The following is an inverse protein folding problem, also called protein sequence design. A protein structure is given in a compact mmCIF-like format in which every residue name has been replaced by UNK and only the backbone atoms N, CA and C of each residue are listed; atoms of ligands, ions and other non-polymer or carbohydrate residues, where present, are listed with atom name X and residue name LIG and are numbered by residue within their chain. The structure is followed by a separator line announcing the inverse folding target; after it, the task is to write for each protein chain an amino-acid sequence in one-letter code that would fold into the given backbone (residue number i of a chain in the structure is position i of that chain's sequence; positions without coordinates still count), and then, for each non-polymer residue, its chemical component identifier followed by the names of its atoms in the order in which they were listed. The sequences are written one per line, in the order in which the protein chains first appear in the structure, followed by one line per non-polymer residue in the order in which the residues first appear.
data_IF_443638655167
#
_entry.id   IF_443638655167
#
_cell.length_a   1.000
_cell.length_b   1.000
_cell.length_c   1.000
_cell.angle_alpha   90.00
_cell.angle_beta   90.00
_cell.angle_gamma   90.00
#
_symmetry.space_group_name_H-M   'P 1'
#
loop_
_entity.id
_entity.type
_entity.pdbx_description
1 polymer ?
#
# COMPACT_ATOMS: atom_id res chain seq x y z
N UNK A 1 2.98 17.45 -4.43
CA UNK A 1 2.97 16.78 -3.51
C UNK A 1 2.61 17.92 -1.98
N UNK A 2 2.71 19.20 -2.22
CA UNK A 2 2.89 20.33 -1.28
C UNK A 2 1.51 20.60 -0.62
N UNK A 3 0.10 20.12 -0.96
CA UNK A 3 -1.08 20.09 -0.38
C UNK A 3 -1.57 18.78 0.17
N UNK A 4 -0.68 17.81 0.28
CA UNK A 4 -0.41 16.24 0.64
C UNK A 4 -0.19 16.51 1.98
N UNK A 5 -0.74 15.81 2.82
CA UNK A 5 -0.47 15.64 4.41
C UNK A 5 0.19 14.17 4.40
N UNK A 6 0.13 13.22 3.28
CA UNK A 6 0.72 11.51 2.85
C UNK A 6 0.40 11.72 1.45
N UNK A 7 1.98 10.67 1.35
CA UNK A 7 1.96 10.10 0.35
C UNK A 7 2.00 8.62 -0.03
N UNK A 8 0.98 8.25 -0.88
CA UNK A 8 1.43 6.46 -0.81
C UNK A 8 1.60 6.51 -2.53
N UNK A 9 2.71 5.76 -2.87
CA UNK A 9 3.31 5.28 -4.11
C UNK A 9 2.94 4.13 -4.57
N UNK A 10 2.36 3.39 -5.33
CA UNK A 10 2.17 2.06 -5.63
C UNK A 10 3.29 1.48 -6.60
N UNK A 11 4.14 1.36 -6.00
CA UNK A 11 5.71 0.96 -6.68
C UNK A 11 6.25 -0.06 -6.71
N UNK A 12 6.61 -1.73 -7.41
CA UNK A 12 7.56 -2.49 -6.77
C UNK A 12 8.85 -2.34 -7.29
N UNK A 13 9.79 -2.71 -7.85
CA UNK A 13 10.72 -3.22 -8.81
C UNK A 13 11.53 -1.93 -8.30
N UNK A 14 10.80 -0.43 -9.01
CA UNK A 14 11.61 0.87 -8.96
C UNK A 14 11.31 1.55 -7.28
N UNK A 15 11.10 0.95 -6.21
CA UNK A 15 10.58 1.21 -5.02
C UNK A 15 11.11 2.15 -4.22
N UNK A 16 12.59 1.65 -4.47
CA UNK A 16 14.08 2.28 -3.68
C UNK A 16 13.83 3.32 -4.60
N UNK A 17 13.87 3.82 -6.21
CA UNK A 17 14.25 4.67 -6.56
C UNK A 17 13.63 5.91 -6.29
N UNK A 18 11.86 5.43 -6.53
CA UNK A 18 11.06 6.79 -6.60
C UNK A 18 10.88 6.87 -5.00
N UNK A 19 11.08 6.11 -3.93
CA UNK A 19 11.44 6.62 -2.88
C UNK A 19 13.05 7.71 -2.42
N UNK A 20 13.98 7.31 -3.11
CA UNK A 20 14.77 8.41 -2.94
C UNK A 20 14.63 9.31 -3.37
N UNK A 21 14.07 9.67 -5.01
CA UNK A 21 13.14 10.90 -5.21
C UNK A 21 12.38 12.01 -4.73
N UNK A 22 11.21 11.10 -3.60
CA UNK A 22 10.54 11.59 -2.95
C UNK A 22 11.07 12.18 -1.50
N UNK A 23 12.03 11.04 -1.06
CA UNK A 23 12.67 11.82 -0.11
C UNK A 23 13.78 13.30 -0.19
N UNK A 24 14.30 13.13 -1.04
CA UNK A 24 15.54 13.92 -1.82
C UNK A 24 14.42 15.46 -2.58
N UNK A 25 13.02 14.91 -2.98
CA UNK A 25 12.51 16.33 -3.04
C UNK A 25 11.90 17.11 -1.63
N UNK A 26 11.29 16.25 -0.34
CA UNK A 26 10.65 16.62 0.48
C UNK A 26 12.03 17.58 1.38
N UNK A 27 13.38 16.80 1.00
CA UNK A 27 14.11 17.65 1.78
C UNK A 27 14.70 19.28 1.26
N UNK A 28 14.28 18.57 -0.20
CA UNK A 28 14.55 20.53 -1.06
C UNK A 28 13.30 21.27 -0.42
N UNK A 29 12.34 20.91 -0.28
CA UNK A 29 11.12 21.94 -0.22
C UNK A 29 11.32 22.63 1.29
N UNK A 30 11.61 21.54 2.04
CA UNK A 30 12.15 22.09 3.36
C UNK A 30 13.45 23.20 3.55
N UNK A 31 14.82 22.55 3.15
CA UNK A 31 15.45 23.77 2.20
C UNK A 31 15.00 25.38 1.97
N UNK A 32 14.18 24.84 0.78
CA UNK A 32 13.44 25.63 0.89
C UNK A 32 13.27 26.67 1.48
N UNK A 33 11.91 26.37 1.99
CA UNK A 33 11.25 27.08 2.40
C UNK A 33 12.10 27.91 4.20
N UNK A 34 13.39 27.29 4.60
CA UNK A 34 14.09 27.68 5.59
C UNK A 34 14.79 29.05 4.94
N UNK A 35 15.41 28.85 3.54
CA UNK A 35 15.43 29.79 3.11
C UNK A 35 14.93 31.24 2.44
N UNK A 36 13.53 30.72 2.18
CA UNK A 36 12.41 31.97 2.56
C UNK A 36 12.22 32.53 3.63
N UNK A 37 12.13 31.55 4.44
CA UNK A 37 12.19 31.86 6.16
C UNK A 37 13.03 33.09 6.51
N UNK A 38 14.55 32.82 6.28
CA UNK A 38 15.68 33.72 6.88
C UNK A 38 16.01 34.69 5.72
N UNK A 39 14.94 34.81 4.59
CA UNK A 39 15.59 35.97 3.74
C UNK A 39 16.75 35.68 2.92
N UNK A 40 16.68 34.41 3.15
CA UNK A 40 18.09 34.15 2.44
C UNK A 40 18.25 33.75 0.91
N UNK A 41 16.65 33.50 0.33
CA UNK A 41 16.16 33.02 -0.87
C UNK A 41 16.90 33.94 -2.13
N UNK A 42 16.42 35.20 -2.19
CA UNK A 42 17.53 36.47 -3.02
C UNK A 42 18.70 35.85 -3.56
N UNK A 43 19.04 35.48 -2.07
CA UNK A 43 20.75 34.71 -2.39
C UNK A 43 21.12 33.78 -3.27
N UNK A 44 20.18 32.64 -2.75
CA UNK A 44 20.28 31.45 -3.03
C UNK A 44 19.76 31.48 -4.74
N UNK A 45 18.99 32.35 -5.10
CA UNK A 45 18.91 32.19 -6.73
C UNK A 45 19.71 32.92 -7.76
N UNK A 46 20.30 33.50 -6.81
CA UNK A 46 21.40 34.52 -7.60
C UNK A 46 23.07 33.40 -7.71
N UNK A 47 22.95 32.20 -6.52
CA UNK A 47 23.50 31.24 -6.67
C UNK A 47 23.75 30.50 -7.83
N UNK A 48 22.73 30.14 -7.85
CA UNK A 48 21.69 28.83 -9.05
C UNK A 48 21.50 29.55 -10.51
N UNK A 49 21.59 30.78 -10.78
CA UNK A 49 22.07 31.49 -11.64
C UNK A 49 23.66 31.86 -11.97
N UNK A 50 24.46 31.79 -11.18
CA UNK A 50 25.73 31.82 -11.39
C UNK A 50 25.94 30.09 -11.56
N UNK A 51 25.79 29.29 -10.83
CA UNK A 51 25.90 28.31 -10.86
C UNK A 51 25.54 27.28 -12.38
N UNK A 52 24.48 27.70 -13.33
CA UNK A 52 24.32 27.48 -14.92
C UNK A 52 24.88 28.48 -15.83
N UNK A 53 25.57 29.12 -15.50
CA UNK A 53 26.60 30.30 -16.39
C UNK A 53 26.89 29.59 -17.41
N UNK A 54 27.30 29.72 -18.51
CA UNK A 54 27.56 28.81 -19.55
C UNK A 54 27.46 26.79 -19.40
N UNK A 55 26.15 26.81 -18.79
CA UNK A 55 25.87 25.51 -18.62
C UNK A 55 24.78 25.14 -19.28
N UNK A 56 24.03 23.97 -19.59
CA UNK A 56 22.51 23.68 -20.28
C UNK A 56 22.26 24.09 -18.41
N UNK A 57 20.73 24.48 -18.91
CA UNK A 57 19.85 24.12 -17.16
C UNK A 57 18.54 23.48 -17.61
N UNK A 58 18.11 22.64 -17.24
CA UNK A 58 16.95 22.14 -17.31
C UNK A 58 15.04 23.02 -17.39
N UNK A 59 14.83 22.62 -17.92
CA UNK A 59 13.84 23.68 -18.56
C UNK A 59 12.20 22.81 -18.11
N UNK A 60 11.65 23.51 -17.40
CA UNK A 60 10.21 22.88 -17.24
C UNK A 60 9.61 23.38 -18.54
N UNK A 61 8.46 22.22 -19.22
CA UNK A 61 7.71 22.32 -20.07
C UNK A 61 6.40 22.28 -19.33
N UNK A 62 5.68 23.39 -19.90
CA UNK A 62 4.40 22.97 -19.46
C UNK A 62 3.75 24.35 -18.43
N UNK A 63 2.83 24.03 -18.40
CA UNK A 63 1.89 24.67 -17.42
C UNK A 63 2.37 24.53 -15.77
N UNK A 64 2.43 25.46 -14.74
CA UNK A 64 2.73 24.83 -13.45
C UNK A 64 1.21 24.97 -12.92
N UNK A 65 0.97 23.35 -12.04
CA UNK A 65 -0.32 23.39 -11.54
C UNK A 65 -0.46 24.19 -10.48
N UNK A 66 -2.39 24.49 -10.37
CA UNK A 66 -2.55 26.00 -9.81
C UNK A 66 -1.89 25.67 -7.91
N UNK A 67 -2.03 24.72 -7.42
CA UNK A 67 -1.10 24.37 -6.34
C UNK A 67 0.18 24.85 -6.15
N UNK A 68 0.78 24.75 -7.15
CA UNK A 68 2.23 24.99 -6.91
C UNK A 68 2.91 26.56 -7.18
N UNK A 69 3.33 27.37 -5.76
CA UNK A 69 4.33 28.34 -6.05
C UNK A 69 5.01 28.74 -6.33
N UNK A 70 5.75 27.82 -7.74
CA UNK A 70 6.93 27.84 -8.02
C UNK A 70 7.63 26.69 -8.70
N UNK A 71 8.56 26.78 -8.97
CA UNK A 71 9.58 25.77 -9.75
C UNK A 71 10.55 24.91 -8.19
N UNK A 72 10.35 23.86 -7.29
CA UNK A 72 11.40 23.55 -6.67
C UNK A 72 12.68 23.29 -7.37
N UNK A 73 13.68 22.85 -5.81
CA UNK A 73 14.95 23.12 -6.29
C UNK A 73 15.34 21.89 -7.22
N UNK A 74 15.01 20.46 -7.40
CA UNK A 74 15.14 19.81 -8.27
C UNK A 74 14.85 20.08 -10.41
N UNK A 75 13.52 21.03 -10.14
CA UNK A 75 13.65 21.78 -11.23
C UNK A 75 14.31 22.84 -11.26
N UNK A 76 14.37 23.42 -10.67
CA UNK A 76 16.01 24.71 -10.89
C UNK A 76 17.62 24.06 -11.14
N UNK A 77 16.95 22.75 -11.18
CA UNK A 77 18.41 21.52 -11.47
C UNK A 77 19.41 22.05 -10.00
N UNK A 78 19.20 22.03 -8.88
CA UNK A 78 19.92 22.37 -7.83
C UNK A 78 19.69 20.97 -6.75
N UNK A 79 19.82 20.81 -5.97
CA UNK A 79 19.88 20.27 -4.59
C UNK A 79 19.95 21.09 -3.09
N UNK A 80 18.97 20.99 -2.23
CA UNK A 80 19.34 21.47 -0.62
C UNK A 80 20.72 21.76 -0.47
N UNK A 81 21.63 20.72 -0.84
CA UNK A 81 23.03 20.92 0.33
C UNK A 81 24.11 21.73 -0.83
N UNK A 82 23.62 22.23 -2.06
CA UNK A 82 24.59 23.14 -2.70
C UNK A 82 24.10 24.65 -2.29
N UNK A 83 23.35 24.28 -1.57
CA UNK A 83 22.50 26.07 -1.30
C UNK A 83 22.40 26.57 0.07
N UNK A 84 22.64 25.52 0.81
CA UNK A 84 22.91 25.76 2.59
C UNK A 84 24.11 25.28 3.14
N UNK A 85 24.69 25.22 3.97
CA UNK A 85 25.87 24.77 5.01
C UNK A 85 25.73 23.14 5.35
N UNK A 86 26.93 22.55 5.51
CA UNK A 86 26.26 20.99 5.76
C UNK A 86 25.64 20.81 6.89
N UNK A 87 25.93 21.46 7.64
CA UNK A 87 25.48 21.31 9.31
C UNK A 87 23.86 21.75 9.48
N UNK A 88 23.43 23.06 8.72
CA UNK A 88 22.09 23.19 8.72
C UNK A 88 21.34 22.45 7.62
N UNK A 89 22.34 21.44 6.27
CA UNK A 89 21.54 20.79 5.89
C UNK A 89 21.38 19.40 6.15
N UNK A 90 22.34 19.18 7.01
CA UNK A 90 21.78 18.04 8.70
C UNK A 90 20.78 17.88 9.12
N UNK A 91 20.55 19.18 10.02
CA UNK A 91 19.74 19.35 11.07
C UNK A 91 17.96 19.15 9.96
N UNK A 92 17.91 20.04 8.50
CA UNK A 92 16.78 19.91 7.93
C UNK A 92 16.48 18.46 7.24
N UNK A 93 17.40 17.85 6.83
CA UNK A 93 17.15 16.17 6.36
C UNK A 93 17.44 15.53 7.32
N UNK A 94 17.47 15.53 8.78
CA UNK A 94 16.78 14.62 9.89
C UNK A 94 15.76 14.83 10.17
N UNK A 95 15.19 16.06 10.91
CA UNK A 95 13.88 16.60 11.10
C UNK A 95 12.91 16.53 9.93
N UNK A 96 13.27 16.23 8.64
CA UNK A 96 12.53 15.76 7.49
C UNK A 96 12.13 14.80 7.65
N UNK A 97 13.38 14.14 7.68
CA UNK A 97 12.94 12.01 7.54
C UNK A 97 12.19 11.82 8.37
N UNK A 98 12.53 12.67 9.83
CA UNK A 98 11.56 11.81 10.90
C UNK A 98 10.05 12.49 10.75
N UNK A 99 9.53 13.22 9.80
CA UNK A 99 8.17 13.71 9.82
C UNK A 99 7.36 13.58 8.55
N UNK A 100 7.79 13.12 7.60
CA UNK A 100 7.33 12.19 6.05
C UNK A 100 6.67 11.23 6.54
N UNK A 101 5.58 11.45 5.85
CA UNK A 101 4.26 10.52 5.77
C UNK A 101 3.93 10.37 4.74
N UNK A 102 3.59 8.68 4.76
CA UNK A 102 3.11 7.97 3.67
C UNK A 102 3.77 6.36 3.40
N UNK A 103 3.51 6.03 2.26
CA UNK A 103 3.91 4.42 1.95
C UNK A 103 4.48 3.98 0.69
N UNK A 104 5.54 3.42 0.61
CA UNK A 104 5.97 2.80 -0.57
C UNK A 104 5.90 1.47 -0.72
N UNK A 105 5.22 1.34 -1.68
CA UNK A 105 4.23 -0.02 -1.57
C UNK A 105 5.82 -0.94 -2.58
N UNK A 106 6.52 -1.51 -2.13
CA UNK A 106 7.67 -2.56 -1.81
C UNK A 106 7.54 -4.05 -2.10
N UNK A 107 6.23 -4.32 -2.42
CA UNK A 107 6.53 -6.23 -2.28
C UNK A 107 6.50 -6.44 -3.41
N UNK A 108 7.77 -7.38 -3.32
CA UNK A 108 8.28 -7.82 -4.25
C UNK A 108 7.62 -9.58 -4.31
N UNK A 109 7.30 -10.27 -3.02
CA UNK A 109 6.88 -11.24 -2.91
C UNK A 109 5.74 -11.43 -3.83
N UNK A 110 4.81 -10.29 -3.83
CA UNK A 110 3.31 -10.50 -4.42
C UNK A 110 3.64 -10.43 -5.98
N UNK A 111 4.72 -9.38 -6.23
CA UNK A 111 5.05 -9.26 -7.69
C UNK A 111 5.19 -10.62 -8.41
N UNK A 112 6.09 -11.34 -7.68
CA UNK A 112 6.01 -12.68 -8.09
C UNK A 112 4.64 -13.41 -8.48
N UNK A 113 4.71 -13.26 -7.41
CA UNK A 113 2.99 -14.28 -7.25
C UNK A 113 1.81 -14.21 -8.27
N UNK A 114 1.56 -12.61 -8.17
CA UNK A 114 0.51 -12.41 -8.63
C UNK A 114 0.49 -11.73 -10.20
N UNK A 115 1.88 -10.61 -10.43
CA UNK A 115 1.75 -10.04 -11.48
C UNK A 115 2.92 -10.27 -12.36
N UNK A 116 3.99 -11.10 -12.10
CA UNK A 116 4.35 -11.33 -12.91
C UNK A 116 5.54 -10.38 -13.73
N UNK A 117 5.58 -9.23 -13.24
CA UNK A 117 6.41 -8.02 -13.62
C UNK A 117 7.98 -7.87 -12.95
N UNK A 118 8.47 -8.77 -12.22
CA UNK A 118 9.68 -8.31 -11.57
C UNK A 118 10.94 -8.06 -12.47
N UNK A 119 11.67 -6.95 -12.12
CA UNK A 119 12.41 -6.41 -13.00
C UNK A 119 14.26 -6.73 -12.24
N UNK A 120 13.68 -7.55 -11.22
CA UNK A 120 14.96 -7.76 -10.16
C UNK A 120 14.93 -8.88 -10.08
N UNK A 121 16.07 -9.71 -9.88
CA UNK A 121 15.40 -11.34 -9.10
C UNK A 121 14.92 -11.04 -7.47
N UNK A 122 14.15 -12.35 -7.26
CA UNK A 122 13.84 -12.11 -5.51
C UNK A 122 14.60 -12.05 -4.55
N UNK A 123 15.98 -12.59 -4.52
CA UNK A 123 16.95 -12.05 -3.72
C UNK A 123 17.77 -10.54 -3.87
N UNK A 124 17.90 -10.08 -4.94
CA UNK A 124 18.40 -8.95 -5.01
C UNK A 124 17.07 -7.98 -4.34
N UNK A 125 15.83 -8.30 -4.57
CA UNK A 125 14.68 -7.56 -4.47
C UNK A 125 14.50 -7.27 -2.99
N UNK A 126 14.71 -8.50 -2.36
CA UNK A 126 14.66 -8.91 -0.51
C UNK A 126 15.57 -8.32 -0.25
N UNK A 127 16.81 -8.17 -0.59
CA UNK A 127 17.95 -7.55 -0.35
C UNK A 127 17.78 -5.81 -0.25
N UNK A 128 17.02 -5.26 -1.32
CA UNK A 128 16.77 -3.74 -1.79
C UNK A 128 15.79 -3.11 -0.29
N UNK A 129 14.44 -4.43 -0.17
CA UNK A 129 13.55 -4.28 0.58
C UNK A 129 13.97 -3.65 2.45
N UNK A 130 15.00 -4.67 2.50
CA UNK A 130 15.93 -4.66 3.68
C UNK A 130 17.23 -3.53 3.63
N UNK A 131 17.64 -3.01 2.96
CA UNK A 131 17.92 -1.98 3.07
C UNK A 131 17.21 -0.77 3.35
N UNK A 132 16.22 -0.54 2.55
CA UNK A 132 14.91 0.70 2.69
C UNK A 132 14.73 0.46 4.03
N UNK A 133 14.52 -0.39 4.70
CA UNK A 133 14.24 -0.74 6.03
C UNK A 133 15.10 -0.52 7.00
N UNK A 134 16.07 -0.98 6.83
CA UNK A 134 17.57 -0.27 7.75
C UNK A 134 18.18 1.08 7.41
N UNK A 135 18.00 1.67 6.12
CA UNK A 135 17.86 3.13 6.31
C UNK A 135 16.42 3.69 6.87
N UNK A 136 15.47 2.86 7.26
CA UNK A 136 14.43 4.03 7.94
C UNK A 136 14.50 4.02 9.65
N UNK A 137 15.40 3.22 10.06
CA UNK A 137 15.48 2.41 11.42
C UNK A 137 16.66 3.90 11.45
N UNK A 138 17.59 3.62 10.85
CA UNK A 138 19.16 4.30 11.47
C UNK A 138 18.35 5.94 10.89
N UNK A 139 17.50 6.67 10.13
CA UNK A 139 17.38 7.76 9.92
C UNK A 139 15.94 8.08 10.90
N UNK A 140 15.13 7.20 11.43
CA UNK A 140 13.99 7.27 12.43
C UNK A 140 13.08 7.34 11.63
N UNK A 141 12.42 7.36 10.53
CA UNK A 141 11.52 7.17 9.55
C UNK A 141 10.14 6.77 10.14
N UNK A 142 9.42 6.89 10.87
CA UNK A 142 8.45 6.57 12.09
C UNK A 142 7.21 6.69 11.20
N UNK A 143 6.92 7.64 10.11
CA UNK A 143 5.57 7.78 9.93
C UNK A 143 5.37 7.44 8.77
N UNK A 144 6.03 6.90 7.90
CA UNK A 144 6.25 6.18 6.87
C UNK A 144 6.52 4.51 6.43
N UNK A 145 5.87 3.85 6.11
CA UNK A 145 5.08 2.71 5.66
C UNK A 145 6.46 2.10 4.51
N UNK A 146 7.48 1.54 4.76
CA UNK A 146 8.77 0.76 4.21
C UNK A 146 8.03 -0.48 2.99
N UNK A 147 7.06 -1.11 3.70
CA UNK A 147 6.39 -2.14 2.42
C UNK A 147 4.90 -1.85 2.96
N UNK A 148 4.52 -2.00 1.84
CA UNK A 148 2.71 -2.65 1.95
C UNK A 148 2.34 -3.82 1.10
N UNK A 149 2.37 -4.76 2.27
CA UNK A 149 2.33 -6.33 2.02
C UNK A 149 0.75 -6.38 1.67
N UNK A 150 0.68 -7.07 0.10
CA UNK A 150 0.13 -6.80 -0.95
C UNK A 150 -0.95 -8.24 -1.31
N UNK A 151 -1.95 -8.23 -0.60
CA UNK A 151 -3.11 -9.39 -1.07
C UNK A 151 -3.73 -8.71 -1.81
N UNK A 152 -4.00 -7.43 -2.35
CA UNK A 152 -4.92 -6.83 -3.11
C UNK A 152 -4.44 -7.15 -4.79
N UNK A 153 -3.23 -7.27 -5.32
CA UNK A 153 -3.20 -8.01 -6.33
C UNK A 153 -3.00 -9.73 -6.67
N UNK A 154 -3.22 -10.54 -5.45
CA UNK A 154 -3.32 -12.09 -5.48
C UNK A 154 -5.19 -11.91 -5.56
N UNK A 155 -5.52 -11.08 -4.98
CA UNK A 155 -7.11 -11.33 -5.15
C UNK A 155 -7.39 -11.10 -6.46
N UNK A 156 -7.12 -9.62 -7.12
CA UNK A 156 -7.61 -9.32 -8.36
C UNK A 156 -6.52 -10.13 -9.85
N UNK A 157 -5.77 -10.85 -8.89
CA UNK A 157 -5.29 -12.17 -9.97
C UNK A 157 -5.84 -13.42 -10.25
N UNK A 158 -6.91 -13.18 -9.08
CA UNK A 158 -8.37 -14.47 -9.55
C UNK A 158 -8.38 -14.95 -8.04
N UNK A 159 -7.50 -14.95 -7.12
CA UNK A 159 -7.55 -15.47 -5.56
C UNK A 159 -8.69 -15.45 -4.72
N UNK A 160 -9.73 -16.72 -4.07
CA UNK A 160 -10.32 -16.18 -3.29
C UNK A 160 -9.85 -15.88 -2.08
N UNK A 161 -10.90 -15.19 -1.14
CA UNK A 161 -10.30 -14.61 -0.11
C UNK A 161 -9.45 -15.21 0.89
N UNK A 162 -9.74 -16.37 0.87
CA UNK A 162 -8.82 -17.72 1.75
C UNK A 162 -7.79 -17.17 1.57
N UNK A 163 -6.79 -17.62 0.05
CA UNK A 163 -5.63 -17.88 -0.47
C UNK A 163 -4.96 -16.07 -0.27
N UNK A 164 -5.96 -14.99 -0.93
CA UNK A 164 -5.61 -13.88 -0.50
C UNK A 164 -4.87 -13.68 0.32
N UNK A 165 -5.84 -13.51 1.76
CA UNK A 165 -5.10 -13.65 3.19
C UNK A 165 -4.14 -14.82 3.63
N UNK A 166 -3.95 -15.95 3.03
CA UNK A 166 -2.94 -16.77 3.64
C UNK A 166 -1.87 -16.33 2.95
N UNK A 167 -1.50 -16.21 1.72
CA UNK A 167 -0.69 -16.03 0.92
C UNK A 167 -0.10 -14.36 1.38
N UNK A 168 -1.07 -13.46 1.97
CA UNK A 168 -0.10 -12.02 2.06
C UNK A 168 -0.01 -12.22 3.43
N UNK A 169 -0.49 -13.16 4.40
CA UNK A 169 0.39 -12.92 5.60
C UNK A 169 1.05 -14.11 5.68
N UNK A 170 1.47 -15.09 4.73
CA UNK A 170 2.90 -15.69 5.15
C UNK A 170 4.17 -14.69 4.66
N UNK A 171 3.84 -14.39 2.85
CA UNK A 171 4.54 -13.12 2.56
C UNK A 171 4.93 -12.06 3.72
N UNK A 172 4.06 -11.86 4.79
CA UNK A 172 4.40 -10.71 5.66
C UNK A 172 5.60 -11.22 6.98
N UNK A 173 5.34 -12.47 6.99
CA UNK A 173 6.28 -13.60 8.08
C UNK A 173 7.35 -13.63 7.15
N UNK A 174 7.26 -13.79 5.91
CA UNK A 174 8.46 -14.37 5.56
C UNK A 174 9.57 -12.78 5.48
N UNK A 175 8.83 -11.79 5.42
CA UNK A 175 9.67 -10.42 5.37
C UNK A 175 10.32 -10.01 7.05
N UNK A 176 9.16 -10.49 7.81
CA UNK A 176 9.94 -10.66 9.12
C UNK A 176 10.62 -11.09 9.69
N UNK A 177 10.78 -12.64 9.03
CA UNK A 177 11.84 -13.50 9.43
C UNK A 177 13.27 -12.87 8.65
N UNK A 178 12.94 -12.34 7.17
CA UNK A 178 14.03 -11.98 6.92
C UNK A 178 14.71 -10.38 7.64
N UNK A 179 13.98 -9.70 7.87
CA UNK A 179 14.24 -8.29 8.55
C UNK A 179 15.15 -9.04 10.36
N UNK A 180 14.56 -9.71 10.78
CA UNK A 180 14.99 -10.28 12.38
C UNK A 180 16.77 -10.96 11.61
N UNK A 181 16.86 -11.90 10.34
CA UNK A 181 17.90 -12.59 10.35
C UNK A 181 18.98 -11.37 9.83
N UNK A 182 18.81 -9.67 9.17
CA UNK A 182 19.65 -9.39 9.19
C UNK A 182 19.77 -8.46 10.88
N UNK A 183 19.73 -9.01 11.45
CA UNK A 183 20.07 -8.15 13.04
C UNK A 183 19.25 -6.97 12.91
N UNK A 184 17.78 -6.82 12.52
CA UNK A 184 16.69 -5.35 13.08
C UNK A 184 16.32 -6.15 14.36
N UNK A 185 15.87 -5.13 15.43
CA UNK A 185 15.33 -5.27 16.50
C UNK A 185 13.74 -5.78 16.15
N UNK A 186 12.85 -6.14 16.89
CA UNK A 186 11.31 -6.45 15.64
C UNK A 186 10.66 -4.96 15.84
N UNK A 187 10.74 -4.23 17.19
CA UNK A 187 10.26 -3.63 17.49
C UNK A 187 10.50 -1.93 16.84
N UNK A 188 11.60 -1.91 16.03
CA UNK A 188 12.21 -1.35 15.38
C UNK A 188 11.75 -1.06 14.12
N UNK A 189 11.26 -2.14 13.47
CA UNK A 189 10.66 -1.98 12.27
C UNK A 189 9.50 -2.87 12.01
N UNK A 190 8.51 -3.74 12.70
CA UNK A 190 6.98 -4.17 12.98
C UNK A 190 6.14 -2.16 12.66
N UNK A 191 6.24 -1.70 13.04
CA UNK A 191 5.11 -0.34 13.18
C UNK A 191 5.39 0.31 11.78
N UNK A 192 6.31 -0.43 11.05
CA UNK A 192 6.68 0.44 9.34
C UNK A 192 6.31 -0.31 8.51
N UNK A 193 5.19 -2.30 8.81
CA UNK A 193 4.65 -2.41 8.05
C UNK A 193 3.08 -2.19 7.89
N UNK A 194 2.69 -2.55 6.90
CA UNK A 194 1.27 -2.36 6.61
C UNK A 194 0.64 -3.20 5.72
N UNK A 195 0.06 -3.67 5.46
CA UNK A 195 -0.82 -4.51 4.86
C UNK A 195 -1.89 -3.69 3.71
N UNK A 196 -2.10 -4.69 2.64
CA UNK A 196 -3.34 -3.67 1.79
C UNK A 196 -4.40 -5.49 1.22
N UNK A 197 -5.34 -5.34 1.60
CA UNK A 197 -6.06 -6.43 1.06
C UNK A 197 -7.33 -5.40 -0.11
N UNK A 198 -8.01 -6.37 -1.11
CA UNK A 198 -8.96 -6.40 -1.67
C UNK A 198 -10.17 -6.46 -0.60
N UNK A 199 -11.37 -6.26 -1.07
CA UNK A 199 -12.28 -6.87 -0.58
C UNK A 199 -13.69 -6.68 -2.00
N UNK A 200 -13.80 -7.97 -2.09
CA UNK A 200 -14.50 -8.25 -3.21
C UNK A 200 -16.15 -8.75 -3.10
N UNK A 201 -17.10 -9.42 -3.09
CA UNK A 201 -18.57 -9.55 -2.73
C UNK A 201 -18.59 -10.93 -1.92
N UNK A 202 -17.70 -11.66 -1.94
CA UNK A 202 -17.56 -13.08 -1.13
C UNK A 202 -18.04 -12.44 0.63
N UNK A 203 -18.86 -13.37 1.01
CA UNK A 203 -18.98 -13.64 2.45
C UNK A 203 -18.02 -13.24 3.58
N UNK A 204 -16.83 -13.88 2.75
CA UNK A 204 -15.48 -14.16 4.10
C UNK A 204 -14.75 -12.52 3.49
N UNK A 205 -15.07 -11.33 2.77
CA UNK A 205 -14.41 -10.45 2.71
C UNK A 205 -14.95 -9.33 3.66
N UNK A 206 -15.78 -9.82 4.65
CA UNK A 206 -16.68 -9.00 6.13
C UNK A 206 -15.94 -9.53 6.97
N UNK A 207 -14.88 -10.52 7.28
CA UNK A 207 -13.49 -11.22 7.94
C UNK A 207 -12.30 -10.99 7.72
N UNK A 208 -11.92 -10.68 6.71
CA UNK A 208 -10.66 -10.35 6.19
C UNK A 208 -9.82 -9.70 7.21
N UNK A 209 -10.18 -8.87 7.63
CA UNK A 209 -8.98 -7.60 8.41
C UNK A 209 -9.63 -8.68 9.97
N UNK A 210 -10.21 -8.79 10.40
CA UNK A 210 -10.61 -9.66 11.59
C UNK A 210 -9.34 -10.40 12.09
N UNK A 211 -9.76 -11.37 11.04
CA UNK A 211 -8.75 -12.84 11.13
C UNK A 211 -7.19 -12.44 10.70
N UNK A 212 -6.83 -11.51 9.94
CA UNK A 212 -5.73 -11.12 9.61
C UNK A 212 -5.04 -10.56 11.00
N UNK A 213 -6.34 -9.40 11.41
CA UNK A 213 -4.92 -8.92 12.74
C UNK A 213 -4.88 -10.08 13.98
N UNK A 214 -6.19 -10.93 14.32
CA UNK A 214 -6.14 -12.38 14.82
C UNK A 214 -4.91 -12.99 14.91
N UNK A 215 -4.42 -13.51 13.66
CA UNK A 215 -3.46 -14.06 13.23
C UNK A 215 -1.86 -13.52 13.54
N UNK A 216 -2.04 -11.56 12.88
CA UNK A 216 -1.11 -11.04 12.99
C UNK A 216 -0.59 -10.93 14.69
N UNK A 217 -1.31 -10.34 15.32
CA UNK A 217 -1.14 -10.44 16.76
C UNK A 217 -0.51 -11.44 17.95
N UNK A 218 -1.34 -12.34 17.17
CA UNK A 218 -1.08 -13.52 18.14
C UNK A 218 0.16 -14.47 17.57
N UNK A 219 1.06 -14.34 16.40
CA UNK A 219 2.36 -14.54 16.13
C UNK A 219 3.45 -13.46 16.56
N UNK A 220 3.23 -11.92 16.16
CA UNK A 220 3.77 -11.22 16.97
C UNK A 220 4.36 -11.12 18.15
N UNK A 221 3.18 -11.55 19.56
CA UNK A 221 3.77 -11.60 20.31
C UNK A 221 4.07 -13.29 20.99
N UNK A 222 3.70 -14.40 20.26
CA UNK A 222 3.68 -15.47 20.87
C UNK A 222 5.73 -15.90 20.11
N UNK A 223 5.27 -15.91 18.98
CA UNK A 223 6.79 -16.28 18.06
C UNK A 223 7.64 -15.14 18.63
N UNK A 224 7.49 -13.71 18.37
CA UNK A 224 8.22 -12.69 18.02
C UNK A 224 9.00 -11.74 19.43
N UNK A 225 7.84 -12.23 20.34
CA UNK A 225 7.96 -11.60 21.26
C UNK A 225 8.02 -10.16 21.39
N UNK A 226 6.94 -9.26 20.81
CA UNK A 226 6.99 -7.94 19.70
C UNK A 226 5.99 -7.21 20.83
N UNK A 227 6.52 -6.09 21.18
CA UNK A 227 5.68 -4.71 21.98
C UNK A 227 4.10 -5.28 21.50
N UNK A 228 3.32 -4.24 22.18
CA UNK A 228 1.88 -4.21 22.02
C UNK A 228 1.81 -3.41 20.70
N UNK A 229 2.84 -2.55 20.21
CA UNK A 229 1.84 -1.44 19.43
C UNK A 229 2.85 -2.66 17.82
N UNK A 230 3.49 -3.40 18.00
CA UNK A 230 4.07 -4.63 16.78
C UNK A 230 3.27 -5.06 16.29
N UNK A 231 2.28 -5.53 17.60
CA UNK A 231 1.31 -6.43 17.46
C UNK A 231 -0.24 -6.26 16.84
N UNK A 232 -0.13 -4.58 16.77
CA UNK A 232 -1.01 -3.81 15.82
C UNK A 232 -1.31 -4.18 14.64
N UNK A 233 -2.33 -5.07 13.69
CA UNK A 233 -1.71 -5.12 12.34
C UNK A 233 -2.67 -3.87 11.87
N UNK A 234 -2.14 -2.76 10.44
CA UNK A 234 -2.85 -2.24 10.24
C UNK A 234 -2.69 -2.69 8.43
N UNK A 235 -3.85 -1.84 8.01
CA UNK A 235 -4.53 -2.72 6.60
C UNK A 235 -5.20 -1.47 5.62
N UNK A 236 -4.99 -1.43 5.05
CA UNK A 236 -5.71 -0.56 3.86
C UNK A 236 -6.60 -1.21 2.75
N UNK A 237 -7.98 -0.90 2.41
CA UNK A 237 -8.51 -1.72 1.75
C UNK A 237 -8.51 -1.05 0.36
N UNK A 238 -8.48 -1.51 -0.81
CA UNK A 238 -8.95 -1.57 -2.09
C UNK A 238 -10.65 -2.17 -2.34
N UNK A 239 -12.02 -1.70 -2.85
CA UNK A 239 -13.01 -2.61 -3.17
C UNK A 239 -12.61 -2.95 -4.95
N UNK A 240 -12.70 -4.39 -5.35
CA UNK A 240 -12.08 -5.08 -5.98
C UNK A 240 -12.61 -4.74 -6.96
N UNK A 241 -11.58 -4.54 -8.34
CA UNK A 241 -11.50 -3.97 -9.24
C UNK A 241 -12.27 -5.63 -10.27
N UNK A 242 -11.80 -6.82 -10.23
CA UNK A 242 -12.48 -7.79 -10.35
C UNK A 242 -13.47 -7.60 -10.87
N UNK A 243 -14.90 -7.24 -9.59
CA UNK A 243 -15.91 -7.16 -9.65
C UNK A 243 -16.75 -6.43 -10.08
N UNK A 244 -16.13 -4.98 -11.05
CA UNK A 244 -16.26 -4.58 -11.85
C UNK A 244 -16.79 -4.76 -13.23
N UNK A 245 -17.54 -4.77 -13.90
CA UNK A 245 -18.36 -5.16 -15.05
C UNK A 245 -18.51 -4.45 -16.20
N UNK A 246 -18.12 -4.16 -17.52
CA UNK A 246 -17.96 -2.96 -18.78
C UNK A 246 -19.77 -3.14 -18.68
N UNK A 247 -20.77 -4.57 -18.71
CA UNK A 247 -21.82 -4.32 -18.55
C UNK A 247 -22.73 -4.00 -18.02
N UNK A 248 -24.18 -2.77 -18.10
CA UNK A 248 -24.16 -2.32 -17.40
C UNK A 248 -23.45 -1.47 -15.80
N UNK A 249 -22.85 -0.91 -16.52
CA UNK A 249 -21.49 -0.15 -15.62
C UNK A 249 -22.00 0.52 -14.57
N UNK A 250 -23.37 1.35 -14.73
CA UNK A 250 -23.70 2.01 -13.61
C UNK A 250 -24.13 1.43 -12.16
N UNK A 251 -24.16 -0.36 -12.28
CA UNK A 251 -24.18 -0.90 -11.16
C UNK A 251 -23.49 -1.57 -10.59
N UNK A 252 -21.95 -0.87 -11.29
CA UNK A 252 -20.40 -1.01 -10.49
C UNK A 252 -20.61 0.09 -9.10
N UNK A 253 -21.38 1.27 -8.82
CA UNK A 253 -21.28 1.62 -7.70
C UNK A 253 -21.95 1.68 -6.91
N UNK A 254 -22.92 0.30 -6.82
CA UNK A 254 -23.60 -0.12 -5.97
C UNK A 254 -22.98 -1.19 -5.35
N UNK A 255 -22.00 -2.05 -6.32
CA UNK A 255 -20.85 -3.40 -6.04
C UNK A 255 -19.86 -2.08 -5.24
N UNK A 256 -19.52 -0.97 -5.83
CA UNK A 256 -18.42 -0.98 -4.57
C UNK A 256 -18.69 0.21 -3.42
N UNK A 257 -19.62 0.46 -3.34
CA UNK A 257 -20.47 0.61 -2.27
C UNK A 257 -20.61 -0.55 -0.51
N UNK A 258 -21.63 -1.72 -1.31
CA UNK A 258 -21.12 -2.90 -0.91
C UNK A 258 -20.07 -3.01 0.06
N UNK A 259 -19.05 -3.45 -1.10
CA UNK A 259 -17.61 -4.01 -0.43
C UNK A 259 -16.90 -2.77 0.31
N UNK A 260 -17.50 -1.28 0.21
CA UNK A 260 -16.77 -0.25 1.29
C UNK A 260 -17.40 -0.45 2.54
N UNK A 261 -18.58 -0.73 2.41
CA UNK A 261 -19.46 -1.11 3.78
C UNK A 261 -18.84 -2.43 4.54
N UNK A 262 -18.32 -3.76 3.68
CA UNK A 262 -17.64 -4.44 4.51
C UNK A 262 -16.18 -4.04 5.21
N UNK A 263 -15.63 -2.95 4.22
CA UNK A 263 -14.35 -2.61 4.54
C UNK A 263 -14.28 -2.08 5.89
N UNK A 264 -15.07 -1.18 5.89
CA UNK A 264 -15.63 0.28 7.32
C UNK A 264 -16.18 -0.80 8.67
N UNK A 265 -17.01 -2.14 8.64
CA UNK A 265 -17.15 -2.83 9.30
C UNK A 265 -16.45 -3.61 9.85
N UNK A 266 -15.66 -4.21 9.19
CA UNK A 266 -14.24 -5.06 9.17
C UNK A 266 -13.41 -4.02 10.15
N UNK A 267 -13.65 -2.71 10.05
CA UNK A 267 -12.50 -1.85 11.05
C UNK A 267 -11.28 -1.50 10.18
N UNK A 268 -10.74 -1.03 8.88
CA UNK A 268 -10.01 -1.08 8.04
C UNK A 268 -9.28 0.23 8.21
N UNK A 269 -8.13 0.82 8.33
CA UNK A 269 -7.71 1.73 8.65
C UNK A 269 -7.51 2.96 7.70
N UNK A 270 -7.79 2.21 6.38
CA UNK A 270 -7.68 3.19 5.31
C UNK A 270 -8.95 2.65 4.17
N UNK A 271 -9.13 3.24 3.67
CA UNK A 271 -10.31 3.01 2.69
C UNK A 271 -9.71 3.64 1.61
N UNK A 272 -9.97 2.88 -0.16
CA UNK A 272 -10.09 3.45 -1.88
C UNK A 272 -11.15 2.29 -2.14
N UNK A 273 -12.10 3.93 -2.68
CA UNK A 273 -13.25 2.92 -3.15
C UNK A 273 -12.73 3.03 -4.81
N UNK A 274 -13.23 2.13 -5.92
CA UNK A 274 -13.11 2.28 -7.17
C UNK A 274 -14.20 3.20 -8.22
N UNK A 275 -13.39 3.97 -8.80
CA UNK A 275 -14.79 4.47 -9.85
C UNK A 275 -14.99 3.61 -10.37
N UNK A 276 -16.81 3.54 -11.29
CA UNK A 276 -17.42 2.66 -11.49
C UNK A 276 -17.18 2.37 -13.13
N UNK A 277 -16.49 3.62 -13.49
CA UNK A 277 -15.63 3.07 -15.09
C UNK A 277 -14.43 2.64 -15.30
N UNK A 278 -13.56 2.15 -14.12
CA UNK A 278 -12.54 1.84 -14.16
C UNK A 278 -12.65 0.49 -14.82
N UNK A 279 -13.65 -0.48 -15.30
CA UNK A 279 -13.72 -1.64 -15.76
C UNK A 279 -13.37 -1.51 -17.19
N UNK A 280 -13.46 -0.21 -17.87
CA UNK A 280 -13.04 0.15 -19.03
C UNK A 280 -11.80 1.39 -19.19
N UNK A 281 -11.71 2.31 -18.86
CA UNK A 281 -10.95 3.26 -18.65
C UNK A 281 -10.31 3.52 -17.38
N UNK A 282 -9.26 4.44 -17.78
CA UNK A 282 -9.02 5.71 -16.69
C UNK A 282 -10.11 6.30 -16.16
N UNK A 283 -10.17 6.81 -14.67
CA UNK A 283 -11.47 7.04 -14.29
C UNK A 283 -11.80 9.05 -14.93
N UNK A 284 -12.94 9.19 -14.76
CA UNK A 284 -13.15 10.19 -15.37
C UNK A 284 -13.26 11.55 -14.24
N UNK A 285 -13.45 12.69 -14.02
CA UNK A 285 -13.82 13.62 -13.54
C UNK A 285 -15.00 13.12 -12.56
N UNK A 286 -15.92 13.04 -13.18
CA UNK A 286 -17.39 12.50 -12.95
C UNK A 286 -17.29 11.40 -12.28
N UNK A 287 -16.74 10.07 -12.62
CA UNK A 287 -16.20 8.59 -11.07
C UNK A 287 -15.69 9.20 -10.58
N UNK A 288 -14.76 9.62 -10.47
CA UNK A 288 -14.14 9.85 -9.16
C UNK A 288 -14.83 10.57 -8.60
N UNK A 289 -15.44 11.66 -9.01
CA UNK A 289 -16.19 12.53 -8.05
C UNK A 289 -17.67 11.55 -7.00
N UNK A 290 -17.73 10.54 -7.77
CA UNK A 290 -18.72 9.22 -7.13
C UNK A 290 -18.07 8.66 -6.29
N UNK A 291 -17.18 8.23 -6.87
CA UNK A 291 -16.38 6.71 -6.14
C UNK A 291 -16.10 7.66 -4.50
N UNK A 292 -15.78 9.22 -4.53
CA UNK A 292 -15.13 9.80 -3.28
C UNK A 292 -16.94 10.13 -2.43
N UNK A 293 -17.96 10.08 -3.34
CA UNK A 293 -19.01 10.55 -2.62
C UNK A 293 -19.97 9.09 -1.63
N UNK A 294 -19.41 8.04 -2.62
CA UNK A 294 -19.61 6.63 -1.63
C UNK A 294 -19.00 6.57 0.04
N UNK A 295 -18.04 7.02 0.09
CA UNK A 295 -16.85 7.16 1.19
C UNK A 295 -17.96 8.81 2.00
N UNK A 296 -18.49 9.23 1.67
CA UNK A 296 -18.87 10.76 2.11
C UNK A 296 -20.33 10.63 2.66
N UNK A 297 -21.21 9.52 1.97
CA UNK A 297 -22.57 9.23 2.41
C UNK A 297 -22.16 7.93 3.23
N UNK A 298 -21.56 7.01 2.68
CA UNK A 298 -21.79 6.26 4.30
C UNK A 298 -21.11 7.02 5.73
N UNK A 299 -19.90 7.97 5.77
CA UNK A 299 -19.42 8.67 6.58
C UNK A 299 -20.42 9.56 7.15
N UNK A 300 -21.17 10.26 6.24
CA UNK A 300 -22.02 11.70 6.84
C UNK A 300 -23.34 11.30 6.93
N UNK A 301 -24.29 10.91 6.26
CA UNK A 301 -25.42 10.30 5.96
C UNK A 301 -26.17 9.06 6.79
N UNK A 302 -24.80 7.69 6.19
CA UNK A 302 -25.21 6.53 6.80
C UNK A 302 -25.32 6.80 8.79
N UNK A 303 -24.12 7.14 9.02
CA UNK A 303 -24.14 7.32 9.93
C UNK A 303 -23.33 6.30 11.32
N UNK A 304 -23.07 5.17 10.63
CA UNK A 304 -22.83 4.19 11.09
C UNK A 304 -21.07 3.77 11.73
N UNK A 305 -20.20 4.45 11.44
CA UNK A 305 -18.86 4.96 11.65
C UNK A 305 -18.86 5.42 13.33
N UNK A 306 -19.97 6.05 13.52
CA UNK A 306 -19.57 6.47 15.42
C UNK A 306 -19.46 4.92 15.92
N UNK A 307 -19.51 3.97 16.12
CA UNK A 307 -19.03 2.42 16.42
C UNK A 307 -17.79 1.73 15.49
N UNK A 308 -16.81 1.68 16.33
CA UNK A 308 -15.65 1.08 15.79
C UNK A 308 -15.63 -0.56 15.81
N UNK A 309 -16.36 -1.05 16.10
CA UNK A 309 -16.52 -2.45 15.49
C UNK A 309 -18.21 -3.05 15.85
N UNK A 310 -19.26 -2.59 14.43
CA UNK A 310 -20.49 -2.75 14.05
C UNK A 310 -20.59 -4.18 14.13
N UNK A 311 -20.19 -4.78 14.05
CA UNK A 311 -20.10 -6.59 13.69
C UNK A 311 -20.56 -6.98 14.98
N UNK A 312 -19.65 -6.47 16.34
CA UNK A 312 -19.88 -7.15 17.23
C UNK A 312 -21.35 -7.53 18.06
N UNK A 313 -21.08 -8.79 18.46
CA UNK A 313 -22.62 -9.75 18.91
C UNK A 313 -22.95 -10.17 17.68
N UNK A 314 -22.34 -10.16 16.82
CA UNK A 314 -23.19 -11.09 15.40
C UNK A 314 -22.48 -12.34 15.43
N UNK A 315 -22.98 -13.73 15.72
CA UNK A 315 -22.64 -15.16 16.03
C UNK A 315 -22.64 -15.62 14.42
N UNK A 316 -23.23 -14.86 13.10
CA UNK A 316 -22.82 -15.48 12.18
C UNK A 316 -21.17 -14.72 11.46
N UNK A 317 -20.65 -13.61 12.08
CA UNK A 317 -19.46 -13.06 11.60
C UNK A 317 -18.33 -13.75 13.01
N UNK A 318 -18.87 -14.11 14.23
CA UNK A 318 -17.89 -14.89 15.05
C UNK A 318 -17.48 -16.31 14.49
N UNK A 319 -18.69 -16.89 13.73
CA UNK A 319 -18.12 -18.43 13.83
C UNK A 319 -17.18 -18.13 12.25
N UNK A 320 -17.62 -17.06 11.14
CA UNK A 320 -16.94 -17.10 10.19
C UNK A 320 -15.49 -17.02 10.19
N UNK A 321 -15.42 -15.72 10.95
CA UNK A 321 -13.93 -15.44 11.58
C UNK A 321 -13.14 -16.67 11.92
N UNK A 322 -14.23 -18.05 12.46
CA UNK A 322 -13.12 -18.80 12.99
C UNK A 322 -12.77 -20.33 12.19
N UNK A 323 -13.59 -20.37 11.10
CA UNK A 323 -13.33 -20.67 9.41
C UNK A 323 -13.14 -20.39 8.52
N UNK A 324 -12.59 -18.85 8.57
CA UNK A 324 -12.05 -18.02 7.83
C UNK A 324 -10.47 -18.67 8.30
N UNK A 325 -10.29 -18.24 9.46
CA UNK A 325 -8.68 -18.40 10.32
C UNK A 325 -8.77 -20.10 10.50
N UNK A 326 -9.42 -20.89 10.32
CA UNK A 326 -8.83 -21.98 10.24
C UNK A 326 -8.11 -22.75 8.95
N UNK A 327 -9.21 -21.87 7.67
CA UNK A 327 -8.66 -22.08 5.93
C UNK A 327 -7.22 -21.74 5.76
N UNK A 328 -7.11 -20.60 6.58
CA UNK A 328 -5.80 -20.09 6.53
C UNK A 328 -4.61 -20.82 7.28
N UNK A 329 -5.10 -21.36 8.34
CA UNK A 329 -3.78 -22.20 8.98
C UNK A 329 -3.74 -23.63 8.01
N UNK A 330 -4.24 -23.97 7.66
CA UNK A 330 -4.61 -25.40 6.66
C UNK A 330 -3.85 -24.49 5.02
N UNK A 331 -3.69 -23.75 4.63
CA UNK A 331 -3.19 -23.18 3.73
C UNK A 331 -1.69 -23.07 4.30
N UNK A 332 -1.37 -22.04 5.45
CA UNK A 332 0.18 -21.99 5.82
C UNK A 332 0.46 -23.18 5.93
N UNK A 333 0.23 -24.42 6.61
CA UNK A 333 0.66 -25.67 6.12
C UNK A 333 1.34 -26.44 4.95
N UNK A 334 0.23 -26.03 3.93
CA UNK A 334 0.10 -26.09 2.65
C UNK A 334 1.66 -25.40 2.20
N UNK A 335 2.02 -24.50 2.57
CA UNK A 335 2.89 -23.55 2.55
C UNK A 335 4.33 -24.17 2.68
N UNK A 336 4.39 -24.23 3.94
CA UNK A 336 5.35 -24.99 4.75
C UNK A 336 5.94 -26.43 4.34
N UNK A 337 5.04 -27.21 4.23
CA UNK A 337 5.41 -28.22 3.18
C UNK A 337 5.82 -28.05 2.19
N UNK A 338 6.11 -26.89 1.78
CA UNK A 338 6.96 -26.95 0.47
C UNK A 338 8.09 -25.78 0.44
N UNK A 339 8.79 -25.90 1.69
CA UNK A 339 9.84 -24.72 1.97
C UNK A 339 9.29 -23.78 2.45
N UNK A 340 8.00 -23.06 2.48
CA UNK A 340 8.03 -22.13 2.77
C UNK A 340 7.05 -21.11 1.66
N UNK A 341 7.49 -19.70 2.03
CA UNK A 341 7.03 -18.84 1.20
C UNK A 341 7.73 -19.33 -0.39
N UNK A 342 9.15 -18.88 -0.39
CA UNK A 342 9.75 -19.18 -1.03
C UNK A 342 10.33 -20.71 -2.10
N UNK A 343 10.22 -21.61 -1.03
CA UNK A 343 9.84 -22.94 -2.31
C UNK A 343 8.85 -22.98 -2.88
N UNK A 344 8.06 -22.54 -1.79
CA UNK A 344 6.41 -22.34 -2.31
C UNK A 344 6.42 -21.65 -3.65
N UNK A 345 6.87 -20.78 -4.59
CA UNK A 345 7.40 -19.58 -5.08
C UNK A 345 8.20 -19.99 -6.45
N UNK A 346 9.15 -21.10 -5.54
CA UNK A 346 10.14 -21.70 -6.35
C UNK A 346 9.11 -23.01 -7.70
N UNK A 347 8.26 -23.59 -6.60
CA UNK A 347 7.43 -24.31 -7.63
C UNK A 347 6.30 -23.97 -8.20
N UNK A 348 6.15 -22.28 -8.41
CA UNK A 348 5.06 -22.21 -8.92
C UNK A 348 3.24 -22.14 -8.30
N UNK A 349 3.65 -22.77 -7.01
CA UNK A 349 2.00 -23.00 -6.36
C UNK A 349 1.51 -22.18 -6.09
N UNK A 350 1.99 -21.04 -5.55
CA UNK A 350 0.86 -19.73 -5.90
C UNK A 350 0.25 -19.07 -6.79
N UNK A 351 1.01 -19.55 -7.91
CA UNK A 351 0.48 -18.65 -9.18
C UNK A 351 -0.28 -19.79 -9.74
N UNK A 352 -0.50 -21.05 -9.35
CA UNK A 352 -0.98 -22.37 -9.83
C UNK A 352 -2.07 -21.81 -9.07
N UNK A 353 -1.99 -22.15 -7.85
CA UNK A 353 -3.42 -21.86 -6.71
C UNK A 353 -4.22 -20.22 -7.19
N UNK A 354 -3.64 -19.83 -7.58
CA UNK A 354 -4.51 -18.08 -8.29
C UNK A 354 -5.40 -18.65 -9.45
N UNK A 355 -4.19 -19.34 -10.31
CA UNK A 355 -5.26 -19.15 -11.53
C UNK A 355 -6.21 -20.36 -11.46
N UNK A 356 -5.80 -21.10 -10.51
CA UNK A 356 -7.00 -22.47 -10.14
C UNK A 356 -8.51 -21.74 -10.14
N UNK A 357 -8.13 -20.66 -9.14
CA UNK A 357 -9.17 -20.04 -8.19
C UNK A 357 -9.98 -19.28 -9.18
N UNK A 358 -9.44 -18.84 -10.21
CA UNK A 358 -9.52 -17.69 -11.27
C UNK A 358 -10.46 -18.14 -12.20
N UNK A 359 -10.08 -19.79 -12.63
CA UNK A 359 -10.64 -20.52 -13.64
C UNK A 359 -12.38 -20.77 -13.20
N UNK A 360 -11.91 -20.89 -12.17
CA UNK A 360 -13.15 -21.49 -10.86
C UNK A 360 -14.42 -20.26 -10.92
N UNK A 361 -13.72 -19.24 -10.76
CA UNK A 361 -14.63 -17.98 -10.94
C UNK A 361 -15.14 -17.89 -12.63
N UNK A 362 -14.55 -17.57 -13.09
CA UNK A 362 -14.58 -17.39 -14.45
C UNK A 362 -16.13 -18.73 -15.38
N UNK A 363 -15.63 -19.72 -14.69
CA UNK A 363 -16.33 -20.98 -15.04
C UNK A 363 -17.91 -21.12 -14.35
N UNK A 364 -17.89 -20.54 -13.30
CA UNK A 364 -18.94 -20.35 -12.88
C UNK A 364 -20.08 -18.58 -13.25
N UNK A 365 -19.45 -17.75 -13.74
CA UNK A 365 -19.70 -16.32 -14.41
C UNK A 365 -20.40 -16.83 -15.42
N UNK A 366 -19.70 -17.68 -16.60
CA UNK A 366 -19.93 -18.21 -17.71
C UNK A 366 -21.20 -19.02 -17.69
N UNK A 367 -21.45 -20.15 -17.20
CA UNK A 367 -22.41 -21.09 -16.86
C UNK A 367 -23.39 -20.66 -15.95
N UNK A 368 -23.45 -19.32 -15.50
CA UNK A 368 -24.05 -18.45 -14.69
C UNK A 368 -24.53 -19.00 -13.21
N UNK A 369 -23.91 -19.88 -13.03
CA UNK A 369 -23.72 -20.19 -11.63
C UNK A 369 -23.23 -19.62 -10.83
N UNK A 370 -22.39 -18.58 -10.89
CA UNK A 370 -22.41 -17.27 -10.13
C UNK A 370 -23.37 -16.27 -10.53
N UNK A 371 -23.94 -15.67 -10.40
CA UNK A 371 -24.98 -14.86 -11.06
C UNK A 371 -24.31 -13.16 -10.63
N UNK A 372 -24.45 -12.58 -11.67
CA UNK A 372 -23.70 -10.99 -11.98
C UNK A 372 -24.86 -10.40 -13.05
N UNK A 373 -25.59 -9.40 -11.98
CA UNK A 373 -26.75 -8.65 -12.29
C UNK A 373 -25.84 -8.22 -13.54
N UNK A 374 -26.98 -8.05 -14.53
CA UNK A 374 -26.97 -7.25 -15.76
C UNK A 374 -25.43 -7.52 -16.62
N UNK A 375 -25.10 -9.04 -16.13
CA UNK A 375 -23.85 -9.32 -17.23
C UNK A 375 -24.43 -10.80 -17.81
N UNK A 376 -24.82 -11.70 -16.99
CA UNK A 376 -24.92 -13.15 -17.09
C UNK A 376 -26.43 -13.41 -16.96
#
# INVERSE_FOLDING_TARGET
CEPTTSVSMTINGPAPMILAFFMNAAIDQQVELHLKESGEWAAAEKRIKAYFKGKPRPEYVGDLPEANDGLGLALLGVSGDQLVDAATYAKIRERTLASVRGTVQADILKEDQAQNTCIFSTEFAMKMMGDVQQYFIDHKVRNYYSVSISGYHIAEAGANPISQLAFTLSNGFTIVEYYLARGMDIDDFAPNLSFFFSNGMDPEYTVIGRVARRIWARAMKERYGASARSQMLKYHIQTSGRSLHAQEISFNDIRTTLQALYALFDNCNSLHTNAFDEAITTPTEQSVRRAVAIQMIISRELGLNFCENPWQGSFVVDELTDLVEEAVYQEFERISERGGVLGAMDTMYQRGKILEESLYYESRKHDGSLPLIGVN
#
